data_IF_958481203091
#
_entry.id   IF_958481203091
#
_cell.length_a   1.000
_cell.length_b   1.000
_cell.length_c   1.000
_cell.angle_alpha   90.00
_cell.angle_beta   90.00
_cell.angle_gamma   90.00
#
_symmetry.space_group_name_H-M   'P 1'
#
loop_
_entity.id
_entity.type
_entity.pdbx_description
1 polymer ?
#
# COMPACT_ATOMS: atom_id res chain seq x y z
N UNK A 1 -22.43 11.48 -12.19
CA UNK A 1 -21.64 11.00 -13.80
C UNK A 1 -20.92 9.90 -13.60
N UNK A 2 -20.82 8.80 -14.35
CA UNK A 2 -19.44 8.13 -14.66
C UNK A 2 -18.49 8.49 -14.91
N UNK A 3 -16.80 8.25 -14.95
CA UNK A 3 -16.04 8.41 -15.38
C UNK A 3 -15.83 8.42 -16.96
N UNK A 4 -15.33 8.92 -17.61
CA UNK A 4 -14.88 8.81 -19.14
C UNK A 4 -13.83 7.82 -19.19
N UNK A 5 -14.05 6.91 -19.91
CA UNK A 5 -12.56 6.00 -20.54
C UNK A 5 -11.45 6.49 -20.11
N UNK A 6 -11.44 7.85 -20.70
CA UNK A 6 -9.70 8.45 -20.14
C UNK A 6 -9.67 8.72 -19.17
N UNK A 7 -10.25 9.41 -18.37
CA UNK A 7 -10.14 9.89 -16.83
C UNK A 7 -10.23 8.35 -16.07
N UNK A 8 -10.60 7.70 -16.42
CA UNK A 8 -10.88 6.36 -15.17
C UNK A 8 -9.48 5.55 -16.04
N UNK A 9 -8.56 5.70 -17.36
CA UNK A 9 -7.40 5.22 -17.50
C UNK A 9 -6.44 6.01 -17.08
N UNK A 10 -6.51 7.88 -17.35
CA UNK A 10 -5.25 8.35 -16.11
C UNK A 10 -5.35 7.99 -14.68
N UNK A 11 -6.14 8.04 -13.96
CA UNK A 11 -6.48 7.42 -12.57
C UNK A 11 -5.92 6.32 -12.15
N UNK A 12 -6.20 5.50 -13.02
CA UNK A 12 -5.62 4.03 -12.83
C UNK A 12 -3.65 4.02 -12.93
N UNK A 13 -3.57 4.61 -13.75
CA UNK A 13 -2.30 5.09 -14.14
C UNK A 13 -1.86 5.76 -13.23
N UNK A 14 -2.00 6.80 -12.53
CA UNK A 14 -2.36 7.35 -11.59
C UNK A 14 -2.31 6.36 -10.31
N UNK A 15 -3.06 5.42 -9.76
CA UNK A 15 -2.99 4.69 -9.32
C UNK A 15 -1.60 3.57 -8.82
N UNK A 16 -0.78 3.29 -9.95
CA UNK A 16 0.09 2.54 -10.24
C UNK A 16 1.15 3.31 -9.98
N UNK A 17 1.60 4.79 -10.59
CA UNK A 17 2.44 5.30 -10.44
C UNK A 17 2.61 5.76 -9.31
N UNK A 18 1.33 5.95 -8.70
CA UNK A 18 1.29 6.52 -7.61
C UNK A 18 2.07 5.58 -6.35
N UNK A 19 1.54 4.09 -6.45
CA UNK A 19 2.03 3.09 -4.99
C UNK A 19 3.13 3.04 -5.77
N UNK A 20 3.80 3.04 -6.82
CA UNK A 20 5.66 2.45 -7.07
C UNK A 20 6.30 4.14 -6.72
N UNK A 21 6.13 5.07 -6.61
CA UNK A 21 6.38 6.50 -6.14
C UNK A 21 6.57 6.24 -4.26
N UNK A 22 5.44 5.97 -4.17
CA UNK A 22 5.53 5.58 -2.42
C UNK A 22 5.70 4.55 -1.84
N UNK A 23 5.83 3.48 -2.54
CA UNK A 23 6.93 2.52 -2.21
C UNK A 23 7.95 2.69 -2.00
N UNK A 24 8.68 3.29 -3.10
CA UNK A 24 9.81 3.29 -3.55
C UNK A 24 10.88 5.03 -2.71
N UNK A 25 10.09 6.05 -2.44
CA UNK A 25 10.10 7.24 -1.10
C UNK A 25 10.35 6.22 0.25
N UNK A 26 9.35 5.44 0.93
CA UNK A 26 9.36 4.70 1.74
C UNK A 26 10.55 3.27 2.34
N UNK A 27 10.61 2.47 1.27
CA UNK A 27 11.74 1.51 0.79
C UNK A 27 13.39 2.06 1.64
N UNK A 28 14.17 3.20 1.65
CA UNK A 28 15.07 3.26 2.04
C UNK A 28 15.02 3.44 3.92
N UNK A 29 13.59 3.30 4.28
CA UNK A 29 13.99 3.50 5.52
C UNK A 29 12.78 2.86 6.25
N UNK A 30 12.54 1.61 5.27
CA UNK A 30 11.43 0.65 6.22
C UNK A 30 12.35 0.10 7.37
N UNK A 31 11.51 -0.43 8.48
CA UNK A 31 12.05 -0.77 9.72
C UNK A 31 11.47 -0.15 10.77
N UNK A 32 10.23 0.07 11.20
CA UNK A 32 10.05 1.31 12.00
C UNK A 32 10.71 1.16 13.56
N UNK A 33 10.92 0.11 13.85
CA UNK A 33 11.33 0.23 15.57
C UNK A 33 12.67 1.14 15.30
N UNK A 34 13.42 1.34 14.20
CA UNK A 34 14.75 1.61 13.50
C UNK A 34 14.59 3.32 13.26
N UNK A 35 13.96 3.67 12.00
CA UNK A 35 13.17 4.23 11.50
C UNK A 35 12.12 5.42 12.31
N UNK A 36 12.02 5.34 13.34
CA UNK A 36 11.34 6.19 13.79
C UNK A 36 10.56 7.74 13.01
N UNK A 37 9.72 8.36 13.53
CA UNK A 37 9.25 9.17 12.64
C UNK A 37 10.59 10.54 13.12
N UNK A 38 10.80 10.39 14.79
CA UNK A 38 11.91 11.23 15.01
C UNK A 38 13.09 10.99 13.95
N UNK A 39 13.57 9.91 14.05
CA UNK A 39 14.79 9.44 13.39
C UNK A 39 14.71 9.46 11.43
N UNK A 40 13.52 9.47 10.73
CA UNK A 40 13.46 10.01 9.38
C UNK A 40 13.33 11.54 9.50
N UNK A 41 13.02 12.28 10.41
CA UNK A 41 13.29 13.78 10.63
C UNK A 41 14.58 14.35 10.53
N UNK A 42 15.67 13.64 11.65
CA UNK A 42 16.59 14.08 11.33
C UNK A 42 17.38 13.40 10.26
N UNK A 43 17.32 12.07 9.78
CA UNK A 43 18.27 12.28 8.34
C UNK A 43 17.65 12.96 7.43
N UNK A 44 16.07 13.32 7.76
CA UNK A 44 15.76 14.37 6.65
C UNK A 44 16.53 15.88 6.65
N UNK A 45 16.77 16.20 7.86
CA UNK A 45 17.37 17.67 8.30
C UNK A 45 18.77 17.24 8.09
N UNK A 46 19.41 16.60 8.44
CA UNK A 46 21.12 16.15 7.87
C UNK A 46 21.20 16.21 6.81
N UNK A 47 20.26 15.69 5.61
CA UNK A 47 20.57 15.97 4.24
C UNK A 47 19.75 17.15 3.52
N UNK A 48 19.35 17.78 4.41
CA UNK A 48 18.41 19.58 3.54
C UNK A 48 17.49 18.88 3.15
N UNK A 49 16.64 17.93 3.41
CA UNK A 49 15.41 17.28 2.52
C UNK A 49 14.08 17.69 3.09
N UNK A 50 14.12 18.43 4.13
CA UNK A 50 12.56 18.63 4.87
C UNK A 50 12.36 20.22 5.08
N UNK A 51 11.32 20.61 4.24
CA UNK A 51 10.15 19.41 4.11
C UNK A 51 10.66 18.47 2.87
N UNK A 52 9.91 17.59 2.72
CA UNK A 52 10.51 16.76 2.26
C UNK A 52 9.30 16.35 0.95
N UNK A 53 10.30 16.75 -0.58
CA UNK A 53 9.39 16.99 -1.97
C UNK A 53 9.73 16.38 -2.86
N UNK A 54 10.82 15.06 -2.57
CA UNK A 54 11.01 14.42 -3.25
C UNK A 54 11.64 13.64 -2.82
N UNK A 55 12.13 12.17 -3.84
CA UNK A 55 12.93 10.48 -3.12
C UNK A 55 13.92 11.03 -1.69
N UNK A 56 14.17 10.64 -0.92
CA UNK A 56 15.25 10.62 -0.42
C UNK A 56 16.81 10.47 -0.53
N UNK A 57 17.46 11.15 -0.44
CA UNK A 57 18.43 11.71 -1.12
C UNK A 57 19.52 10.30 -0.28
N UNK A 58 20.76 10.34 -1.05
CA UNK A 58 21.33 9.26 -0.62
C UNK A 58 22.04 9.78 0.75
N UNK A 59 22.49 8.84 1.42
CA UNK A 59 23.09 8.59 2.79
C UNK A 59 24.85 9.13 2.63
N UNK A 60 24.75 10.63 3.39
CA UNK A 60 26.37 11.23 3.40
C UNK A 60 27.73 10.16 3.87
N UNK A 61 28.87 10.34 3.36
CA UNK A 61 30.06 9.20 3.68
C UNK A 61 29.80 8.82 4.88
N UNK A 62 29.49 10.01 5.81
CA UNK A 62 29.97 9.79 7.57
C UNK A 62 28.28 9.87 7.98
N UNK A 63 27.36 9.37 7.27
CA UNK A 63 26.26 9.35 8.10
C UNK A 63 26.12 7.86 9.18
N UNK A 64 27.01 7.76 10.10
CA UNK A 64 26.87 6.93 11.23
C UNK A 64 25.79 7.13 12.27
N UNK A 65 25.15 5.96 12.09
CA UNK A 65 23.59 5.29 12.88
C UNK A 65 22.25 5.74 11.77
N UNK A 66 22.60 6.49 10.66
CA UNK A 66 21.64 6.39 9.43
C UNK A 66 21.84 5.74 8.49
N UNK A 67 21.79 4.14 8.62
CA UNK A 67 22.02 3.09 7.74
C UNK A 67 20.68 2.88 6.98
N UNK A 68 20.93 3.19 5.72
CA UNK A 68 19.41 3.25 5.06
C UNK A 68 19.28 1.55 4.43
N UNK A 69 18.27 1.32 4.16
CA UNK A 69 17.88 -0.52 3.78
C UNK A 69 18.87 -0.43 2.59
N UNK A 70 19.51 -2.18 2.36
CA UNK A 70 20.28 -2.54 1.52
C UNK A 70 19.92 -1.94 -0.02
N UNK A 71 18.47 -2.08 -0.27
CA UNK A 71 17.98 -1.57 -1.63
C UNK A 71 18.75 -0.37 -1.81
N UNK A 72 18.35 0.92 -1.02
CA UNK A 72 18.54 2.52 -1.21
C UNK A 72 19.46 2.47 -2.36
N UNK A 73 20.53 1.85 -2.89
CA UNK A 73 20.94 2.75 -4.05
C UNK A 73 20.31 2.62 -5.40
N UNK A 74 19.24 1.84 -4.97
CA UNK A 74 18.52 1.82 -6.36
C UNK A 74 16.76 2.65 -6.56
N UNK A 75 16.63 3.48 -4.89
CA UNK A 75 15.49 3.83 -4.36
C UNK A 75 15.49 5.34 -3.47
N UNK A 76 16.52 5.51 -3.90
CA UNK A 76 17.51 7.27 -3.74
C UNK A 76 17.57 8.39 -5.00
N UNK A 77 17.28 9.15 -4.38
CA UNK A 77 17.10 10.52 -5.28
C UNK A 77 18.51 10.23 -6.66
N UNK A 78 18.18 10.50 -7.73
CA UNK A 78 19.34 10.60 -8.59
C UNK A 78 20.26 9.01 -8.95
N UNK A 79 19.51 8.34 -8.27
CA UNK A 79 19.84 6.95 -8.70
C UNK A 79 19.00 5.41 -9.32
N UNK A 80 17.28 6.61 -8.95
CA UNK A 80 15.95 5.46 -9.24
C UNK A 80 16.29 5.76 -11.19
N UNK A 81 16.50 4.52 -11.62
CA UNK A 81 15.89 3.97 -13.54
C UNK A 81 15.05 2.60 -13.15
N UNK A 82 14.04 2.96 -13.12
CA UNK A 82 12.90 1.77 -12.90
C UNK A 82 12.70 1.50 -10.81
N UNK A 83 11.65 0.90 -10.47
CA UNK A 83 11.67 0.41 -9.48
C UNK A 83 12.60 -0.39 -8.94
N UNK A 84 12.88 -0.18 -7.71
CA UNK A 84 13.56 -1.22 -6.95
C UNK A 84 12.61 -2.28 -6.26
N UNK A 85 13.06 -3.54 -6.57
CA UNK A 85 11.54 -4.57 -6.17
C UNK A 85 11.34 -4.91 -4.86
N UNK A 86 9.74 -4.67 -4.69
CA UNK A 86 9.46 -5.12 -3.51
C UNK A 86 7.98 -5.66 -3.87
N UNK A 87 8.11 -6.54 -2.46
CA UNK A 87 6.45 -7.28 -2.77
C UNK A 87 5.64 -6.52 -2.68
N UNK A 88 5.29 -5.25 -2.23
CA UNK A 88 3.86 -4.51 -2.29
C UNK A 88 3.65 -4.68 -4.04
N UNK A 89 4.35 -4.23 -4.51
CA UNK A 89 4.34 -4.27 -6.38
C UNK A 89 4.48 -5.87 -6.56
N UNK A 90 4.57 -6.60 -6.46
CA UNK A 90 5.00 -7.65 -6.85
C UNK A 90 3.51 -8.53 -6.65
N UNK A 91 2.66 -7.97 -5.44
CA UNK A 91 1.35 -8.62 -5.03
C UNK A 91 -0.04 -7.37 -6.35
N UNK A 92 0.49 -6.49 -6.27
CA UNK A 92 -0.35 -6.08 -6.59
C UNK A 92 -0.48 -6.62 -8.38
N UNK A 93 0.89 -6.91 -9.27
CA UNK A 93 1.07 -7.64 -10.53
C UNK A 93 0.11 -9.11 -10.39
N UNK A 94 0.77 -9.87 -9.22
CA UNK A 94 -0.06 -11.08 -9.04
C UNK A 94 -1.59 -11.18 -9.00
N UNK A 95 -1.75 -10.10 -8.22
CA UNK A 95 -3.88 -9.61 -7.86
C UNK A 95 -4.37 -9.51 -9.08
N UNK A 96 -3.40 -8.61 -10.38
CA UNK A 96 -3.67 -8.50 -11.51
C UNK A 96 -3.98 -9.53 -12.46
N UNK A 97 -3.11 -10.53 -12.59
CA UNK A 97 -2.47 -11.68 -13.20
C UNK A 97 -3.92 -12.65 -12.55
N UNK A 98 -4.25 -12.94 -11.59
CA UNK A 98 -5.16 -13.24 -10.78
C UNK A 98 -6.53 -13.42 -11.63
N UNK A 99 -6.82 -11.81 -12.27
CA UNK A 99 -7.92 -11.61 -12.41
C UNK A 99 -8.35 -12.12 -14.09
N UNK A 100 -7.11 -11.76 -14.41
CA UNK A 100 -6.87 -12.06 -15.91
C UNK A 100 -7.54 -13.52 -16.24
N UNK A 101 -6.86 -14.30 -15.26
CA UNK A 101 -6.71 -15.65 -15.68
C UNK A 101 -7.77 -16.52 -14.73
N UNK A 102 -8.26 -15.90 -13.47
CA UNK A 102 -9.35 -16.74 -12.81
C UNK A 102 -11.12 -15.75 -13.02
N UNK A 103 -10.85 -14.41 -13.26
CA UNK A 103 -12.36 -13.69 -12.88
C UNK A 103 -12.42 -13.39 -12.31
N UNK A 104 -13.27 -12.32 -11.81
CA UNK A 104 -13.64 -11.89 -10.79
C UNK A 104 -14.05 -12.90 -9.46
N UNK A 105 -14.70 -14.08 -9.98
CA UNK A 105 -15.09 -15.25 -9.25
C UNK A 105 -13.97 -16.06 -8.30
N UNK A 106 -13.03 -15.60 -8.70
CA UNK A 106 -11.87 -16.70 -8.21
C UNK A 106 -11.92 -16.83 -6.45
N UNK A 107 -11.09 -18.22 -6.23
CA UNK A 107 -11.42 -18.72 -4.83
C UNK A 107 -10.39 -18.36 -4.08
N UNK A 108 -10.08 -18.69 -2.99
CA UNK A 108 -8.60 -18.57 -2.56
C UNK A 108 -7.91 -19.83 -2.54
N UNK A 109 -8.51 -20.86 -2.67
CA UNK A 109 -7.77 -21.70 -3.13
C UNK A 109 -6.93 -21.41 -4.71
N UNK A 110 -7.30 -21.16 -5.18
CA UNK A 110 -6.49 -19.79 -6.71
C UNK A 110 -5.73 -19.34 -6.37
N UNK A 111 -6.13 -18.13 -5.22
CA UNK A 111 -4.97 -17.39 -4.78
C UNK A 111 -4.10 -17.85 -4.27
N UNK A 112 -3.78 -19.67 -3.09
CA UNK A 112 -2.74 -20.00 -2.88
C UNK A 112 -2.21 -21.31 -4.30
N UNK A 113 -2.85 -21.13 -4.83
CA UNK A 113 -2.07 -22.34 -6.13
C UNK A 113 -1.82 -21.14 -6.88
N UNK A 114 -2.06 -20.14 -6.80
CA UNK A 114 -1.36 -18.71 -7.94
C UNK A 114 0.27 -18.20 -7.12
N UNK A 115 0.28 -18.39 -6.06
CA UNK A 115 1.39 -17.98 -5.25
C UNK A 115 2.55 -19.12 -5.65
N UNK A 116 1.70 -20.40 -5.40
CA UNK A 116 2.80 -22.07 -5.61
C UNK A 116 3.34 -21.55 -6.62
N UNK A 117 2.95 -21.32 -7.97
CA UNK A 117 3.38 -21.11 -9.09
C UNK A 117 4.14 -20.00 -9.91
N UNK A 118 3.90 -18.72 -9.14
CA UNK A 118 4.55 -17.81 -9.99
C UNK A 118 5.48 -16.95 -8.66
N UNK A 119 5.38 -16.63 -6.86
CA UNK A 119 5.58 -16.20 -6.09
C UNK A 119 7.11 -16.66 -5.83
N UNK A 120 7.94 -16.42 -6.00
CA UNK A 120 9.31 -17.16 -5.10
C UNK A 120 9.08 -16.98 -3.39
N UNK A 121 9.00 -18.37 -2.97
CA UNK A 121 9.18 -18.87 -1.38
C UNK A 121 9.53 -17.73 -0.39
N UNK A 122 10.99 -17.55 -0.51
CA UNK A 122 11.78 -16.29 0.06
C UNK A 122 11.25 -14.78 -0.16
N UNK A 123 10.47 -14.72 -1.41
CA UNK A 123 9.83 -13.15 -1.86
C UNK A 123 8.43 -12.75 -0.65
N UNK A 124 8.30 -14.10 -0.08
CA UNK A 124 7.16 -13.77 0.73
C UNK A 124 7.84 -13.43 2.03
N UNK A 125 6.68 -12.50 3.10
CA UNK A 125 7.37 -12.13 4.42
C UNK A 125 6.19 -12.50 5.50
N UNK A 126 6.56 -12.67 6.84
CA UNK A 126 5.52 -12.95 7.59
C UNK A 126 4.45 -13.53 7.90
N UNK A 127 3.43 -13.61 7.88
CA UNK A 127 2.25 -14.02 7.17
C UNK A 127 1.96 -15.16 6.33
N UNK A 128 2.63 -13.94 5.26
CA UNK A 128 2.27 -15.11 3.63
C UNK A 128 3.63 -15.56 3.47
N UNK A 129 4.73 -15.47 4.39
CA UNK A 129 5.80 -17.11 4.23
C UNK A 129 5.36 -17.90 5.06
N UNK A 130 4.36 -18.05 6.13
CA UNK A 130 3.83 -18.86 7.10
C UNK A 130 2.79 -19.58 6.00
N UNK A 131 1.71 -19.23 5.14
CA UNK A 131 0.85 -19.37 4.83
C UNK A 131 1.32 -19.85 3.67
N UNK A 132 2.33 -19.53 3.19
CA UNK A 132 3.26 -20.57 1.96
C UNK A 132 3.90 -21.78 2.56
N UNK A 133 4.31 -21.54 4.00
CA UNK A 133 4.55 -23.02 4.28
C UNK A 133 3.95 -23.72 4.15
N UNK A 134 2.63 -23.17 4.68
CA UNK A 134 1.53 -24.02 4.92
C UNK A 134 0.88 -24.78 3.55
N UNK A 135 0.80 -23.82 3.04
CA UNK A 135 0.73 -24.71 1.72
C UNK A 135 1.39 -25.32 1.16
N UNK A 136 2.78 -25.50 0.93
CA UNK A 136 4.02 -26.52 0.35
C UNK A 136 3.62 -27.48 1.26
N UNK A 137 3.01 -27.28 2.48
CA UNK A 137 3.16 -28.66 3.34
C UNK A 137 1.31 -29.33 3.04
N UNK A 138 0.86 -28.91 2.29
CA UNK A 138 -0.49 -29.72 2.10
C UNK A 138 -1.66 -29.33 2.45
N UNK A 139 -1.80 -27.73 3.58
CA UNK A 139 -2.55 -27.47 4.10
C UNK A 139 -3.58 -26.31 2.92
N UNK A 140 -4.73 -26.67 2.92
CA UNK A 140 -5.53 -25.79 2.32
C UNK A 140 -6.20 -24.54 3.22
N UNK A 141 -6.70 -23.73 2.97
CA UNK A 141 -7.94 -22.65 3.62
C UNK A 141 -9.00 -23.14 4.27
N UNK A 142 -9.07 -22.87 5.59
CA UNK A 142 -8.55 -21.60 6.14
C UNK A 142 -6.87 -22.15 7.04
N UNK A 143 -6.94 -23.38 7.62
CA UNK A 143 -5.71 -23.07 7.83
C UNK A 143 -4.62 -22.69 7.65
N UNK A 144 -4.05 -22.65 6.40
CA UNK A 144 -2.92 -21.90 5.75
C UNK A 144 -2.90 -20.61 6.31
N UNK A 145 -4.01 -19.82 6.93
CA UNK A 145 -3.35 -18.47 7.65
C UNK A 145 -3.52 -18.81 9.07
N UNK A 146 -4.24 -19.84 10.17
CA UNK A 146 -4.18 -19.92 11.44
C UNK A 146 -3.59 -21.12 11.57
N UNK A 147 -2.91 -22.41 11.07
CA UNK A 147 -1.91 -22.97 11.42
C UNK A 147 -0.38 -22.35 11.44
N UNK A 148 -0.12 -22.69 13.10
CA UNK A 148 1.16 -21.57 13.38
C UNK A 148 1.98 -20.43 12.51
N UNK A 149 0.88 -19.39 12.98
CA UNK A 149 0.94 -18.21 12.14
C UNK A 149 0.54 -17.14 13.30
N UNK A 150 1.33 -16.80 13.66
CA UNK A 150 1.65 -15.51 14.46
C UNK A 150 1.29 -13.98 14.18
N UNK A 151 1.35 -13.99 13.00
CA UNK A 151 1.41 -12.72 12.08
C UNK A 151 0.06 -12.05 11.46
N UNK A 152 -0.98 -12.75 12.31
CA UNK A 152 -2.54 -12.73 11.05
C UNK A 152 -3.01 -11.60 11.22
N UNK A 153 -2.56 -10.89 11.74
CA UNK A 153 -3.36 -9.27 12.16
C UNK A 153 -2.48 -8.49 11.62
N UNK A 154 -0.38 -8.10 10.94
CA UNK A 154 0.07 -7.48 10.40
C UNK A 154 -0.51 -6.92 9.40
N UNK A 155 -0.04 -6.58 8.28
CA UNK A 155 0.08 -5.17 7.41
C UNK A 155 -0.24 -6.00 6.05
N UNK A 156 0.41 -7.39 5.59
CA UNK A 156 0.90 -7.81 4.22
C UNK A 156 -0.45 -8.17 3.93
N UNK A 157 -1.68 -8.58 4.01
CA UNK A 157 -2.98 -8.61 3.67
C UNK A 157 -3.29 -7.50 2.87
N UNK A 158 -3.23 -6.12 3.93
CA UNK A 158 -3.32 -4.80 3.39
C UNK A 158 -3.01 -4.11 2.24
N UNK A 159 -1.28 -4.39 1.86
CA UNK A 159 -0.84 -4.42 1.02
C UNK A 159 -0.76 -5.09 -0.57
N UNK A 160 -1.73 -5.78 -0.57
CA UNK A 160 -2.36 -6.68 -1.49
C UNK A 160 -3.51 -6.31 -2.02
N UNK A 161 -3.89 -5.51 -1.31
CA UNK A 161 -5.40 -4.79 -1.57
C UNK A 161 -5.77 -3.90 -3.40
N UNK A 162 -5.02 -3.26 -3.77
CA UNK A 162 -5.05 -1.60 -4.36
C UNK A 162 -5.19 -2.51 -5.41
N UNK A 163 -5.08 -3.79 -6.18
CA UNK A 163 -5.57 -4.38 -7.90
C UNK A 163 -7.03 -4.20 -7.58
N UNK A 164 -7.99 -4.65 -6.18
CA UNK A 164 -9.25 -4.67 -6.11
C UNK A 164 -9.71 -3.45 -6.32
N UNK A 165 -9.18 -2.59 -5.48
CA UNK A 165 -9.87 -1.13 -6.06
C UNK A 165 -9.59 -0.63 -6.90
N UNK A 166 -8.52 -0.31 -7.88
CA UNK A 166 -8.72 -0.30 -9.14
C UNK A 166 -9.24 -0.81 -10.04
N UNK A 167 -9.79 -2.27 -9.98
CA UNK A 167 -10.72 -2.72 -11.10
C UNK A 167 -12.21 -2.89 -10.23
N UNK A 168 -12.58 -2.08 -9.54
CA UNK A 168 -13.89 -1.70 -9.03
C UNK A 168 -13.85 -0.28 -8.48
N UNK A 169 -13.99 0.69 -10.03
CA UNK A 169 -13.74 2.17 -9.79
C UNK A 169 -15.34 2.62 -9.08
N UNK A 170 -15.45 2.91 -7.90
CA UNK A 170 -16.82 3.60 -7.44
C UNK A 170 -17.70 2.20 -6.62
N UNK A 171 -16.95 0.86 -6.96
CA UNK A 171 -17.64 -0.14 -6.15
C UNK A 171 -16.94 -0.44 -5.08
N UNK A 172 -17.06 -0.37 -3.68
CA UNK A 172 -15.88 0.00 -2.51
C UNK A 172 -16.79 -1.75 -2.26
N UNK A 173 -17.99 -2.68 -2.45
CA UNK A 173 -18.71 -3.48 -2.03
C UNK A 173 -17.87 -4.66 -2.60
N UNK A 174 -17.83 -4.47 -4.10
CA UNK A 174 -17.21 -5.30 -4.73
C UNK A 174 -15.35 -5.63 -4.38
N UNK A 175 -14.51 -4.54 -4.09
CA UNK A 175 -13.42 -4.28 -3.86
C UNK A 175 -13.21 -5.13 -2.54
N UNK A 176 -13.89 -4.63 -1.58
CA UNK A 176 -13.65 -5.54 -0.12
C UNK A 176 -13.81 -6.95 -0.66
N UNK A 177 -14.74 -7.16 -1.00
CA UNK A 177 -15.09 -8.58 -1.10
C UNK A 177 -14.06 -9.32 -1.45
N UNK A 178 -13.78 -9.27 -3.47
CA UNK A 178 -12.33 -9.28 -4.00
C UNK A 178 -11.12 -9.19 -2.95
N UNK A 179 -11.00 -8.75 -2.08
CA UNK A 179 -9.86 -8.49 -0.95
C UNK A 179 -10.03 -9.14 -0.03
N UNK A 180 -11.18 -9.57 0.21
CA UNK A 180 -11.71 -10.59 1.47
C UNK A 180 -10.99 -12.04 0.90
N UNK A 181 -11.45 -12.36 -0.31
CA UNK A 181 -11.30 -13.98 -0.74
C UNK A 181 -9.60 -13.93 -0.91
N UNK A 182 -9.05 -13.19 -1.25
CA UNK A 182 -7.83 -12.96 -1.08
C UNK A 182 -6.67 -13.13 0.32
N UNK A 183 -7.06 -12.07 1.33
CA UNK A 183 -6.67 -12.10 2.34
C UNK A 183 -6.82 -13.00 3.00
N UNK A 184 -8.23 -14.00 3.27
CA UNK A 184 -8.41 -15.20 4.35
C UNK A 184 -7.27 -16.16 3.77
N UNK A 185 -6.70 -16.13 2.54
CA UNK A 185 -5.15 -17.18 2.51
C UNK A 185 -4.27 -17.21 3.75
N UNK A 186 -3.52 -15.88 4.06
CA UNK A 186 -2.48 -15.64 5.16
C UNK A 186 -3.27 -15.19 6.38
N UNK A 187 -4.50 -14.49 6.34
CA UNK A 187 -4.42 -13.46 7.47
C UNK A 187 -6.03 -13.47 8.14
N UNK A 188 -6.38 -13.34 9.24
CA UNK A 188 -7.48 -13.33 10.15
C UNK A 188 -7.80 -11.73 10.85
N UNK A 189 -9.05 -12.14 11.32
CA UNK A 189 -9.06 -10.30 12.25
C UNK A 189 -8.97 -9.21 11.57
N UNK A 190 -8.11 -8.32 12.11
CA UNK A 190 -7.84 -7.22 11.67
C UNK A 190 -6.96 -6.93 10.74
N UNK A 191 -5.83 -7.81 10.10
CA UNK A 191 -5.21 -8.13 8.74
C UNK A 191 -6.52 -8.30 7.60
N UNK A 192 -7.11 -8.86 7.77
CA UNK A 192 -8.46 -9.15 6.28
C UNK A 192 -9.03 -7.90 6.51
N UNK A 193 -9.53 -7.27 7.68
CA UNK A 193 -9.82 -6.00 7.36
C UNK A 193 -9.35 -4.77 6.61
N UNK A 194 -8.06 -4.65 7.26
CA UNK A 194 -7.33 -4.02 6.62
C UNK A 194 -6.95 -4.46 5.05
N UNK A 195 -6.87 -5.43 4.80
CA UNK A 195 -7.08 -5.54 3.06
C UNK A 195 -8.49 -5.25 2.43
N UNK A 196 -9.38 -5.62 3.16
CA UNK A 196 -10.71 -5.14 2.62
C UNK A 196 -11.27 -3.87 2.81
N UNK A 197 -10.38 -2.64 3.91
CA UNK A 197 -10.60 -1.40 3.70
C UNK A 197 -9.64 -0.89 3.00
N UNK A 198 -8.53 -0.97 2.61
CA UNK A 198 -7.56 -0.33 1.66
C UNK A 198 -8.17 -0.69 -0.18
N UNK A 199 -8.57 -1.63 -0.25
CA UNK A 199 -9.31 -1.43 -1.46
C UNK A 199 -10.89 -0.98 -1.40
N UNK A 200 -11.31 -1.04 -0.43
CA UNK A 200 -12.81 -0.26 -0.59
C UNK A 200 -12.09 1.10 -0.39
N UNK A 201 -11.23 1.55 -0.19
CA UNK A 201 -10.86 3.16 0.09
C UNK A 201 -10.49 3.16 -1.46
N UNK A 202 -9.49 3.05 -2.41
CA UNK A 202 -8.92 3.00 -3.06
C UNK A 202 -10.14 3.22 -4.37
N UNK A 203 -11.37 2.03 -4.00
CA UNK A 203 -12.67 2.66 -4.97
C UNK A 203 -13.16 3.83 -5.21
N UNK A 204 -13.29 3.86 -3.60
CA UNK A 204 -14.26 4.71 -3.25
C UNK A 204 -13.34 6.34 -3.88
N UNK A 205 -11.95 6.09 -4.13
CA UNK A 205 -11.22 7.35 -4.68
C UNK A 205 -11.85 7.87 -5.48
N UNK A 206 -11.90 6.78 -6.78
CA UNK A 206 -12.71 7.11 -7.96
C UNK A 206 -13.60 7.99 -8.10
N UNK A 207 -14.45 8.07 -7.44
CA UNK A 207 -15.63 9.00 -7.59
C UNK A 207 -15.99 9.44 -5.95
N UNK A 208 -15.04 9.69 -5.12
CA UNK A 208 -15.76 10.32 -3.58
C UNK A 208 -15.15 12.02 -4.14
N UNK A 209 -15.78 12.99 -3.76
CA UNK A 209 -15.70 14.40 -3.30
C UNK A 209 -14.04 14.73 -2.67
N UNK A 210 -14.08 14.16 -1.79
CA UNK A 210 -12.66 14.42 -0.90
C UNK A 210 -12.30 12.97 -0.08
N UNK A 211 -11.09 13.01 0.33
CA UNK A 211 -10.46 12.21 1.15
C UNK A 211 -11.28 11.45 2.72
N UNK A 212 -11.85 12.40 3.02
CA UNK A 212 -12.76 12.21 4.13
C UNK A 212 -13.62 11.51 3.91
N UNK A 213 -14.82 12.02 2.67
CA UNK A 213 -15.86 10.97 2.30
C UNK A 213 -14.96 9.66 1.58
N UNK A 214 -13.80 9.09 1.54
CA UNK A 214 -13.49 7.92 0.56
C UNK A 214 -12.99 6.96 1.67
N UNK A 215 -12.73 7.28 2.89
CA UNK A 215 -12.57 7.05 4.10
C UNK A 215 -13.65 6.62 4.88
N UNK A 216 -14.43 7.28 5.09
CA UNK A 216 -16.15 6.88 5.56
C UNK A 216 -16.52 6.04 4.68
N UNK A 217 -16.52 6.23 3.22
CA UNK A 217 -17.19 4.98 2.61
C UNK A 217 -16.27 3.49 2.53
N UNK A 218 -15.53 3.64 2.94
CA UNK A 218 -14.15 2.19 3.35
C UNK A 218 -15.00 1.91 4.32
N UNK A 219 -15.13 2.54 5.11
CA UNK A 219 -14.77 1.86 6.81
C UNK A 219 -16.40 1.63 6.88
N UNK A 220 -17.36 1.57 6.05
CA UNK A 220 -18.69 0.50 5.92
C UNK A 220 -18.60 -0.55 5.40
N UNK A 221 -17.52 -0.98 4.77
CA UNK A 221 -16.85 -2.45 3.98
C UNK A 221 -16.27 -3.37 4.90
N UNK A 222 -16.11 -2.51 6.32
CA UNK A 222 -15.48 -3.44 7.65
C UNK A 222 -16.54 -3.50 8.64
N UNK A 223 -16.62 -4.69 9.73
CA UNK A 223 -17.46 -4.31 10.79
C UNK A 223 -16.90 -2.84 11.78
N UNK A 224 -17.88 -2.21 11.83
CA UNK A 224 -17.92 -0.83 12.76
C UNK A 224 -16.86 -1.07 13.88
N UNK A 225 -17.38 -2.44 14.85
CA UNK A 225 -17.05 -2.20 15.99
C UNK A 225 -15.17 -3.66 16.10
N UNK A 226 -14.88 -3.32 15.04
CA UNK A 226 -13.27 -3.71 14.83
C UNK A 226 -12.67 -2.85 15.20
N UNK A 227 -11.28 -3.59 15.60
CA UNK A 227 -10.10 -2.49 16.32
C UNK A 227 -9.69 -1.34 15.37
N UNK A 228 -9.37 -1.77 14.27
CA UNK A 228 -9.16 -1.47 12.63
C UNK A 228 -10.28 -0.17 12.14
N UNK A 229 -11.32 -0.40 12.10
CA UNK A 229 -12.67 0.87 11.92
C UNK A 229 -12.48 1.78 13.55
N UNK A 230 -12.15 1.51 14.64
CA UNK A 230 -12.01 2.23 15.55
C UNK A 230 -10.63 3.22 15.38
N UNK A 231 -9.86 2.73 15.30
CA UNK A 231 -8.07 3.24 14.90
C UNK A 231 -8.49 4.16 13.85
N UNK A 232 -8.98 4.37 12.51
CA UNK A 232 -9.26 4.97 11.14
C UNK A 232 -10.32 6.00 11.39
N UNK A 233 -11.75 5.75 12.61
CA UNK A 233 -11.97 7.09 12.95
C UNK A 233 -11.39 7.59 14.09
N UNK A 234 -10.83 7.12 14.85
CA UNK A 234 -10.01 8.29 16.01
C UNK A 234 -8.91 8.91 15.30
N UNK A 235 -8.38 8.81 14.19
CA UNK A 235 -7.42 9.58 13.47
C UNK A 235 -7.82 10.50 12.66
N UNK A 236 -9.26 10.12 12.33
CA UNK A 236 -10.52 11.33 11.44
C UNK A 236 -10.41 12.12 12.58
N UNK A 237 -10.73 12.01 13.60
CA UNK A 237 -11.52 12.59 14.67
C UNK A 237 -10.49 13.91 15.48
N UNK A 238 -9.13 12.99 15.22
CA UNK A 238 -8.03 13.82 15.86
C UNK A 238 -7.60 15.10 14.63
N UNK A 239 -7.53 14.83 13.61
CA UNK A 239 -7.56 15.92 12.57
C UNK A 239 -8.86 17.12 12.25
N UNK A 240 -10.16 16.33 12.64
CA UNK A 240 -11.28 16.93 12.41
C UNK A 240 -11.13 18.36 13.91
N UNK A 241 -10.42 17.66 14.82
CA UNK A 241 -10.29 18.17 16.07
C UNK A 241 -9.26 19.29 15.67
N UNK A 242 -8.62 19.65 14.52
CA UNK A 242 -7.53 20.47 14.66
C UNK A 242 -6.18 20.02 15.22
N UNK A 243 -5.81 18.76 15.91
CA UNK A 243 -4.16 18.88 16.36
C UNK A 243 -3.83 18.61 15.24
N UNK A 244 -2.20 19.03 15.33
CA UNK A 244 -1.30 18.99 14.43
C UNK A 244 -0.88 17.73 14.03
N UNK A 245 -0.38 17.30 12.87
CA UNK A 245 0.00 16.34 12.59
C UNK A 245 1.49 15.05 12.93
N UNK A 246 1.71 15.80 14.14
CA UNK A 246 2.88 15.47 14.75
C UNK A 246 2.62 15.26 16.07
N UNK A 247 1.49 15.33 16.58
CA UNK A 247 0.45 15.15 17.89
C UNK A 247 -0.57 14.29 17.27
N UNK A 248 -0.73 13.98 16.43
CA UNK A 248 -2.00 12.88 16.44
C UNK A 248 -0.90 11.80 15.88
N UNK A 249 0.40 11.76 15.21
CA UNK A 249 1.17 10.79 15.33
C UNK A 249 1.21 10.16 16.86
N UNK A 250 1.66 10.94 17.64
CA UNK A 250 1.59 10.58 18.80
C UNK A 250 0.84 9.97 19.72
N UNK A 251 -0.35 10.56 19.55
CA UNK A 251 -1.61 9.92 19.87
C UNK A 251 -1.89 8.60 19.56
N UNK A 252 -1.74 8.76 18.18
CA UNK A 252 -2.01 7.21 17.74
C UNK A 252 -0.79 6.09 18.30
N UNK A 253 0.29 6.65 17.94
CA UNK A 253 1.53 5.43 18.53
C UNK A 253 0.94 5.08 19.96
N UNK A 254 0.55 6.14 20.97
CA UNK A 254 0.34 5.81 22.51
C UNK A 254 -1.15 4.66 22.06
N UNK A 255 -2.00 5.25 21.88
CA UNK A 255 -3.29 4.06 21.44
C UNK A 255 -3.35 2.95 20.73
N UNK A 256 -1.74 2.45 19.98
CA UNK A 256 -1.29 1.29 19.41
C UNK A 256 -0.39 0.90 19.88
N UNK A 257 0.14 1.29 21.54
CA UNK A 257 1.09 0.68 21.79
C UNK A 257 1.26 -0.73 22.40
N UNK A 258 2.48 -0.81 22.41
CA UNK A 258 2.53 -2.64 22.48
C UNK A 258 2.06 -3.44 21.07
N UNK A 259 1.70 -3.06 20.11
CA UNK A 259 1.83 -3.69 18.63
C UNK A 259 2.60 -3.53 18.05
N UNK A 260 3.21 -4.59 17.17
CA UNK A 260 4.56 -3.98 16.09
C UNK A 260 4.07 -3.59 14.82
N UNK A 261 5.43 -2.71 14.71
CA UNK A 261 5.91 -1.50 13.82
C UNK A 261 5.20 -2.11 12.91
N UNK A 262 4.80 -3.59 12.10
CA UNK A 262 3.91 -4.52 10.73
C UNK A 262 2.89 -4.40 11.11
N UNK A 263 2.10 -4.47 12.38
CA UNK A 263 0.67 -4.32 12.45
C UNK A 263 -0.11 -3.36 11.94
N UNK A 264 -1.43 -4.36 11.22
CA UNK A 264 -2.07 -3.68 10.52
C UNK A 264 -2.93 -2.26 11.23
N UNK A 265 -2.90 -2.05 12.59
CA UNK A 265 -4.17 -1.14 13.42
C UNK A 265 -2.65 0.83 12.90
N UNK A 266 -1.44 0.45 13.31
CA UNK A 266 -0.82 1.82 13.37
C UNK A 266 -0.29 2.25 12.10
N UNK A 267 -0.38 0.83 11.40
CA UNK A 267 0.11 1.64 10.02
C UNK A 267 -1.40 2.49 9.08
N UNK A 268 -2.57 1.42 9.16
CA UNK A 268 -3.80 2.03 9.09
C UNK A 268 -3.88 3.69 9.46
N UNK A 269 -3.45 3.77 10.60
CA UNK A 269 -3.35 5.00 11.04
C UNK A 269 -2.82 6.30 10.72
N UNK A 270 -1.20 5.83 10.45
CA UNK A 270 -0.43 6.64 10.17
C UNK A 270 -0.60 6.95 7.88
N UNK A 271 -1.14 5.81 7.72
CA UNK A 271 -1.87 6.35 6.41
C UNK A 271 -3.14 6.79 6.21
N UNK A 272 -3.66 6.77 7.29
CA UNK A 272 -4.97 7.75 7.44
C UNK A 272 -4.85 8.58 7.57
N UNK A 273 -3.62 9.49 8.46
CA UNK A 273 -3.28 10.62 8.85
C UNK A 273 -2.71 11.48 7.74
N UNK A 274 -1.70 10.19 6.90
CA UNK A 274 -0.91 11.27 5.75
C UNK A 274 -1.87 12.04 4.67
N UNK A 275 -3.20 10.40 4.51
CA UNK A 275 -4.47 11.02 3.42
C UNK A 275 -4.96 12.61 4.19
N UNK A 276 -5.20 12.46 5.15
CA UNK A 276 -6.15 13.67 5.75
C UNK A 276 -5.39 15.17 5.91
N UNK A 277 -4.16 15.01 6.64
CA UNK A 277 -3.22 16.00 6.63
C UNK A 277 -2.19 16.57 5.24
N UNK A 278 -2.60 15.31 4.22
CA UNK A 278 -2.07 15.70 2.83
C UNK A 278 -3.13 16.56 2.10
N UNK A 279 -3.85 17.05 2.50
CA UNK A 279 -4.95 17.68 1.79
C UNK A 279 -5.35 17.86 0.24
N UNK A 280 -5.62 16.47 -0.19
CA UNK A 280 -5.23 16.34 -1.47
C UNK A 280 -4.05 16.65 -2.58
N UNK A 281 -3.05 16.94 -1.78
CA UNK A 281 -1.68 17.19 -2.66
C UNK A 281 -1.16 15.90 -2.24
N UNK A 282 -0.43 15.46 -3.63
CA UNK A 282 0.02 14.02 -3.66
C UNK A 282 1.17 13.92 -2.84
N UNK A 283 2.17 14.80 -3.19
CA UNK A 283 3.62 14.96 -2.59
C UNK A 283 3.40 15.23 -1.36
N UNK A 284 2.68 16.05 -0.68
CA UNK A 284 2.40 16.15 0.82
C UNK A 284 1.78 14.80 1.83
N UNK A 285 1.07 14.20 0.45
CA UNK A 285 0.33 12.71 1.19
C UNK A 285 1.48 11.82 1.01
N UNK A 286 1.91 11.51 0.47
CA UNK A 286 3.16 10.14 0.40
C UNK A 286 4.34 10.79 1.10
N UNK A 287 4.79 12.11 1.56
CA UNK A 287 5.65 12.76 2.25
C UNK A 287 5.11 12.51 3.87
N UNK A 288 4.10 12.73 4.33
CA UNK A 288 3.71 12.62 5.77
C UNK A 288 3.47 11.08 5.80
N UNK A 289 3.01 10.33 5.08
CA UNK A 289 3.16 8.99 5.25
C UNK A 289 3.94 8.47 5.07
N UNK A 290 5.35 8.52 5.06
CA UNK A 290 6.45 7.83 5.16
C UNK A 290 6.98 8.41 6.14
N UNK A 291 6.71 9.69 6.44
CA UNK A 291 7.51 10.61 7.65
C UNK A 291 6.74 9.81 9.16
N UNK A 292 5.52 9.30 8.87
CA UNK A 292 4.92 8.76 9.91
C UNK A 292 5.51 7.49 10.55
N UNK A 293 6.54 6.70 9.73
CA UNK A 293 7.49 5.81 10.31
C UNK A 293 6.12 4.61 10.01
N UNK A 294 6.87 3.57 10.64
CA UNK A 294 6.56 1.88 10.72
C UNK A 294 6.92 1.50 9.46
N UNK A 295 6.03 0.58 8.83
CA UNK A 295 5.99 0.23 7.79
C UNK A 295 5.92 1.04 6.56
N UNK A 296 6.75 1.40 5.77
CA UNK A 296 7.01 2.75 5.39
C UNK A 296 6.65 2.93 3.54
N UNK A 297 7.58 2.07 3.16
CA UNK A 297 7.11 1.48 1.86
C UNK A 297 5.83 0.98 1.60
N UNK A 298 5.34 0.11 2.48
CA UNK A 298 3.81 -0.43 2.54
C UNK A 298 2.88 0.78 2.85
N UNK A 299 3.11 1.72 3.25
CA UNK A 299 2.15 2.93 3.46
C UNK A 299 2.44 4.10 2.77
N UNK A 300 3.88 3.84 2.20
CA UNK A 300 3.70 4.87 1.03
C UNK A 300 2.89 4.26 0.20
N UNK A 301 3.21 3.69 -0.46
CA UNK A 301 2.40 2.61 -1.48
C UNK A 301 1.37 2.79 -1.52
N UNK A 302 0.13 2.24 -0.40
CA UNK A 302 -0.89 2.65 -0.58
C UNK A 302 -1.43 3.94 -0.24
N UNK A 303 -0.96 4.74 0.56
CA UNK A 303 -0.82 6.43 0.28
C UNK A 303 -0.81 6.82 -1.09
N UNK A 304 0.35 6.61 -1.82
CA UNK A 304 0.27 7.23 -3.18
C UNK A 304 -0.31 6.59 -4.33
N UNK A 305 -1.24 5.06 -3.83
CA UNK A 305 -2.40 4.53 -4.97
C UNK A 305 -3.47 5.30 -4.66
N UNK A 306 -3.85 5.83 -3.47
CA UNK A 306 -4.72 6.88 -3.64
C UNK A 306 -4.82 7.84 -3.62
N UNK A 307 -4.01 8.19 -3.80
CA UNK A 307 -3.34 9.82 -3.74
C UNK A 307 -3.20 9.87 -5.66
N UNK A 308 -2.61 8.95 -6.23
CA UNK A 308 -2.49 9.16 -7.90
C UNK A 308 -3.62 8.59 -8.39
N UNK A 309 -4.98 8.18 -7.70
CA UNK A 309 -6.21 7.97 -7.81
C UNK A 309 -6.96 8.56 -8.07
N UNK A 310 -7.14 9.85 -6.97
CA UNK A 310 -7.39 11.09 -6.56
C UNK A 310 -7.33 11.61 -7.83
N UNK A 311 -6.43 12.45 -7.93
CA UNK A 311 -5.24 13.23 -8.73
C UNK A 311 -5.24 13.09 -10.24
N UNK A 312 -4.93 11.61 -10.56
CA UNK A 312 -4.91 11.38 -12.10
C UNK A 312 -3.15 11.40 -12.59
N UNK A 313 -2.71 10.79 -13.33
CA UNK A 313 -0.93 10.66 -13.28
C UNK A 313 -0.48 11.39 -14.01
N UNK A 314 -1.52 12.08 -15.08
CA UNK A 314 -1.48 13.56 -15.81
C UNK A 314 -0.60 14.49 -14.63
N UNK A 315 -1.40 15.00 -13.00
CA UNK A 315 -1.36 15.44 -11.94
C UNK A 315 -0.18 15.10 -11.18
N UNK A 316 0.42 13.87 -11.44
CA UNK A 316 1.23 13.31 -9.92
C UNK A 316 2.64 14.13 -10.79
N UNK A 317 3.27 15.01 -9.98
CA UNK A 317 4.64 15.84 -10.11
C UNK A 317 6.13 14.83 -10.35
N UNK A 318 6.46 15.53 -11.79
CA UNK A 318 7.44 14.83 -12.61
C UNK A 318 8.28 14.00 -11.81
N UNK A 319 8.47 14.47 -10.80
CA UNK A 319 10.19 13.85 -9.91
C UNK A 319 9.85 12.83 -9.05
N UNK A 320 8.36 12.27 -9.25
CA UNK A 320 7.78 11.09 -8.77
C UNK A 320 7.43 10.00 -9.32
N UNK A 321 7.21 10.66 -11.05
CA UNK A 321 7.15 9.55 -11.94
C UNK A 321 8.44 9.58 -12.88
N UNK A 322 9.11 10.29 -13.17
CA UNK A 322 9.70 10.30 -14.64
C UNK A 322 10.97 9.52 -14.33
N UNK A 323 11.61 9.31 -12.60
CA UNK A 323 13.02 8.51 -12.28
C UNK A 323 12.35 7.05 -12.55
N UNK A 324 11.18 6.61 -11.97
CA UNK A 324 10.74 4.88 -12.77
C UNK A 324 10.70 4.52 -13.74
N UNK A 325 11.18 5.40 -14.90
CA UNK A 325 11.17 5.32 -16.46
C UNK A 325 10.26 4.10 -17.56
N UNK A 326 8.77 4.18 -16.25
CA UNK A 326 8.08 3.24 -16.92
C UNK A 326 8.30 2.23 -17.06
N UNK A 327 9.59 1.88 -15.87
CA UNK A 327 10.16 0.08 -15.43
C UNK A 327 9.93 -0.25 -14.40
N UNK A 328 9.42 -1.30 -13.94
CA UNK A 328 8.82 -2.48 -12.71
C UNK A 328 10.19 -3.50 -12.57
N UNK A 329 10.33 -3.73 -11.23
CA UNK A 329 11.22 -4.80 -11.06
C UNK A 329 10.59 -5.74 -10.25
N UNK A 330 10.16 -7.34 -10.26
CA UNK A 330 9.45 -8.03 -9.91
C UNK A 330 9.91 -9.06 -9.50
N UNK A 331 9.69 -9.80 -8.57
CA UNK A 331 10.11 -10.93 -8.26
C UNK A 331 9.00 -12.29 -8.65
N UNK A 332 7.63 -11.76 -9.09
CA UNK A 332 6.58 -12.49 -9.96
C UNK A 332 6.77 -13.17 -11.33
N UNK A 333 6.98 -14.62 -11.02
CA UNK A 333 7.70 -15.35 -12.13
C UNK A 333 6.70 -14.78 -13.60
N UNK A 334 8.02 -14.38 -14.62
CA UNK A 334 7.42 -13.77 -15.75
C UNK A 334 7.00 -12.48 -15.93
N UNK A 335 7.45 -11.72 -15.07
CA UNK A 335 6.92 -10.07 -15.05
C UNK A 335 8.08 -9.21 -14.75
N UNK A 336 9.15 -9.45 -14.34
CA UNK A 336 10.02 -8.69 -13.85
C UNK A 336 10.53 -8.36 -14.97
N UNK A 337 10.78 -6.69 -15.29
CA UNK A 337 10.81 -5.35 -16.43
C UNK A 337 9.38 -5.10 -17.28
N UNK A 338 8.45 -5.12 -16.48
CA UNK A 338 7.13 -4.89 -16.42
C UNK A 338 7.16 -2.99 -16.90
N UNK A 339 6.59 -2.99 -17.39
CA UNK A 339 5.63 -1.60 -18.10
C UNK A 339 4.54 -1.33 -16.91
N UNK A 340 4.68 0.08 -16.86
CA UNK A 340 3.65 0.64 -15.56
C UNK A 340 2.29 0.87 -16.72
N UNK A 341 2.62 1.76 -17.63
CA UNK A 341 1.24 1.92 -18.64
C UNK A 341 0.82 0.37 -18.90
N UNK A 342 1.55 -0.71 -19.05
CA UNK A 342 0.94 -1.83 -19.60
C UNK A 342 0.45 -2.56 -18.56
N UNK A 343 0.93 -2.23 -16.86
CA UNK A 343 0.10 -3.08 -15.89
C UNK A 343 -1.34 -2.10 -15.71
N UNK A 344 -0.95 -1.07 -15.80
CA UNK A 344 -2.47 0.48 -16.20
C UNK A 344 -2.99 -0.57 -17.42
N UNK A 345 -2.61 -0.12 -18.06
CA UNK A 345 -3.68 -0.75 -19.40
C UNK A 345 -4.44 -1.83 -19.49
N UNK A 346 -3.99 -2.83 -18.60
CA UNK A 346 -4.45 -4.20 -18.02
C UNK A 346 -5.78 -4.07 -17.34
N UNK A 347 -5.13 -3.47 -16.16
CA UNK A 347 -5.92 -2.96 -15.24
C UNK A 347 -7.15 -2.25 -15.67
N UNK A 348 -7.07 -1.17 -16.58
CA UNK A 348 -8.48 -0.69 -17.29
C UNK A 348 -9.42 -1.81 -17.95
N UNK A 349 -8.47 -2.53 -18.68
CA UNK A 349 -9.81 -3.57 -19.29
C UNK A 349 -10.40 -4.17 -18.94
N UNK A 350 -9.68 -4.47 -17.53
CA UNK A 350 -10.83 -5.50 -16.20
C UNK A 350 -11.88 -4.22 -15.59
N UNK A 351 -11.25 -3.28 -15.12
CA UNK A 351 -12.39 -2.20 -14.57
C UNK A 351 -13.46 -2.07 -15.40
N UNK A 352 -13.14 -2.40 -16.93
CA UNK A 352 -14.51 -1.56 -17.89
C UNK A 352 -15.12 -3.15 -17.65
N UNK A 353 -15.07 -3.80 -17.79
CA UNK A 353 -15.31 -5.14 -17.52
C UNK A 353 -16.57 -5.42 -16.92
N UNK A 354 -17.54 -5.37 -17.27
CA UNK A 354 -18.94 -5.28 -16.36
C UNK A 354 -19.42 -6.57 -15.62
N UNK A 355 -19.08 -6.57 -14.75
CA UNK A 355 -19.53 -8.38 -14.29
C UNK A 355 -21.01 -9.04 -15.03
#
# INVERSE_FOLDING_TARGET
MGLTHAELADRILGGWTGRIAGNMLGKPVEQGDHWTPGHIDAYLRLTDALPLTDYLPPPPPDAAGFELRPEWPQCVRGRIHGSCRDDDVDYAILGLHLLETRGFSFTTEQVGELWLLRLPYLQTFTAERVAYRNLANGLGPPLTATYDNPYQEWIGALIRADVYGWTSPGDPRRAASLARRDAVLSHTGNGVYGAMWAAALIAAAFVAPDVRTALETALERIPASSRLARTVRGTIALYESGTPWSDTLAELAARTAGLGWIHVLPNAAVLTAGLLYGEGDFTRTIALTVRGGLDTDSNGATAGSVAGVLCGAAAIPPQWGEPLADLVRSAVFGFDGARIGELAERTVRLATLTP
#
